data_IF_951887560562
#
_entry.id   IF_951887560562
#
_cell.length_a   1.000
_cell.length_b   1.000
_cell.length_c   1.000
_cell.angle_alpha   90.00
_cell.angle_beta   90.00
_cell.angle_gamma   90.00
#
_symmetry.space_group_name_H-M   'P 1'
#
loop_
_entity.id
_entity.type
_entity.pdbx_description
1 polymer ?
#
# COMPACT_ATOMS: atom_id res chain seq x y z
N UNK A 1 72.32 22.18 21.77
CA UNK A 1 71.08 23.30 20.95
C UNK A 1 70.38 22.01 20.92
N UNK A 2 68.99 22.02 21.75
CA UNK A 2 68.27 20.83 20.66
C UNK A 2 67.30 21.40 20.89
N UNK A 3 66.67 20.85 19.61
CA UNK A 3 65.03 21.65 19.04
C UNK A 3 64.48 20.54 19.69
N UNK A 4 63.43 20.73 20.63
CA UNK A 4 62.18 19.93 21.04
C UNK A 4 60.96 20.25 19.70
N UNK A 5 60.26 19.58 19.14
CA UNK A 5 59.56 18.97 18.37
C UNK A 5 58.08 18.84 19.12
N UNK A 6 57.19 20.39 18.88
CA UNK A 6 55.72 19.85 19.91
C UNK A 6 55.20 19.37 18.65
N UNK A 7 54.88 17.81 18.78
CA UNK A 7 53.89 17.47 17.97
C UNK A 7 52.15 17.49 18.35
N UNK A 8 51.54 18.61 17.67
CA UNK A 8 50.14 18.70 17.75
C UNK A 8 49.25 17.46 17.60
N UNK A 9 48.36 16.92 18.31
CA UNK A 9 47.82 15.95 17.82
C UNK A 9 46.23 16.90 17.87
N UNK A 10 45.92 16.54 16.73
CA UNK A 10 44.10 16.83 16.30
C UNK A 10 43.47 15.94 16.57
N UNK A 11 42.72 16.09 17.85
CA UNK A 11 41.17 15.07 17.87
C UNK A 11 40.31 15.57 17.58
N UNK A 12 39.95 14.77 16.14
CA UNK A 12 38.46 14.90 15.55
C UNK A 12 37.44 14.20 16.02
N UNK A 13 36.65 15.24 16.23
CA UNK A 13 35.55 14.87 17.38
C UNK A 13 34.50 14.63 15.98
N UNK A 14 33.74 13.08 15.79
CA UNK A 14 33.02 12.22 14.70
C UNK A 14 31.43 13.21 15.51
N UNK A 15 30.75 14.11 15.61
CA UNK A 15 29.67 14.58 15.85
C UNK A 15 28.69 12.90 14.78
N UNK A 16 28.66 12.03 15.39
CA UNK A 16 27.36 11.17 15.45
C UNK A 16 26.07 11.83 15.19
N UNK A 17 25.39 12.42 13.99
CA UNK A 17 23.92 11.94 13.88
C UNK A 17 23.03 10.99 14.22
N UNK A 18 22.67 11.09 15.19
CA UNK A 18 21.55 9.87 15.53
C UNK A 18 20.29 10.34 14.95
N UNK A 19 20.03 10.28 14.00
CA UNK A 19 18.62 10.09 12.96
C UNK A 19 17.55 9.72 14.12
N UNK A 20 17.00 9.81 15.26
CA UNK A 20 16.10 9.93 15.75
C UNK A 20 14.55 9.53 15.05
N UNK A 21 14.56 8.10 14.61
CA UNK A 21 13.29 7.55 13.78
C UNK A 21 12.53 7.86 14.89
N UNK A 22 11.67 8.35 14.55
CA UNK A 22 10.30 9.09 15.25
C UNK A 22 9.30 7.73 15.26
N UNK A 23 9.37 6.95 16.36
CA UNK A 23 8.18 5.64 16.40
C UNK A 23 6.97 6.75 16.72
N UNK A 24 6.54 6.40 15.49
CA UNK A 24 5.07 6.95 15.59
C UNK A 24 4.06 5.84 16.74
N UNK A 25 3.25 6.22 17.58
CA UNK A 25 2.65 5.49 18.35
C UNK A 25 1.26 4.71 17.92
N UNK A 26 1.19 3.38 18.28
CA UNK A 26 -0.40 3.12 17.73
C UNK A 26 -1.51 4.04 18.37
N UNK A 27 -2.40 4.21 17.62
CA UNK A 27 -3.77 4.66 18.48
C UNK A 27 -3.82 4.33 19.29
N UNK A 28 -5.45 5.05 19.76
CA UNK A 28 -6.30 4.04 20.73
C UNK A 28 -6.93 2.66 20.74
N UNK A 29 -6.94 2.08 19.26
CA UNK A 29 -7.81 0.91 18.50
C UNK A 29 -6.32 0.37 18.12
N UNK A 30 -5.28 0.58 18.16
CA UNK A 30 -4.14 -0.13 18.23
C UNK A 30 -3.76 -0.22 16.65
N UNK A 31 -3.80 0.81 15.48
CA UNK A 31 -3.43 1.34 14.79
C UNK A 31 -2.05 1.61 14.54
N UNK A 32 -1.15 1.54 13.88
CA UNK A 32 -0.25 2.29 13.50
C UNK A 32 -0.17 2.83 12.17
N UNK A 33 0.07 4.41 11.55
CA UNK A 33 -0.07 4.90 10.36
C UNK A 33 1.40 4.19 9.82
N UNK A 34 1.35 3.76 8.49
CA UNK A 34 2.40 3.35 7.60
C UNK A 34 2.80 4.18 6.34
N UNK A 35 1.82 5.25 6.17
CA UNK A 35 1.68 6.28 5.51
C UNK A 35 1.45 8.02 6.48
N UNK A 36 2.72 8.71 6.15
CA UNK A 36 3.18 9.82 7.43
C UNK A 36 2.26 10.74 6.50
N UNK A 37 1.49 11.30 5.16
CA UNK A 37 0.87 11.78 4.93
C UNK A 37 1.64 13.23 4.43
N UNK A 38 2.54 12.82 4.22
CA UNK A 38 3.35 14.24 3.76
C UNK A 38 3.73 13.79 2.74
N UNK A 39 5.14 12.50 2.93
CA UNK A 39 5.55 11.94 1.70
C UNK A 39 5.42 10.71 1.35
N UNK A 40 6.00 10.27 0.43
CA UNK A 40 6.51 8.89 0.45
C UNK A 40 7.89 8.24 1.13
N UNK A 41 7.83 8.13 2.42
CA UNK A 41 9.14 7.98 2.94
C UNK A 41 8.64 6.53 3.29
N UNK A 42 8.99 5.56 3.29
CA UNK A 42 9.04 3.95 3.23
C UNK A 42 8.01 3.22 2.19
N UNK A 43 7.67 4.34 1.18
CA UNK A 43 7.42 3.34 -0.13
C UNK A 43 8.22 3.27 -1.49
N UNK A 44 8.27 2.40 -2.11
CA UNK A 44 8.62 2.55 -3.51
C UNK A 44 7.93 2.29 -4.43
N UNK A 45 8.38 2.53 -5.79
CA UNK A 45 7.38 2.54 -7.15
C UNK A 45 8.06 1.43 -8.13
N UNK A 46 6.93 0.50 -8.78
CA UNK A 46 7.53 0.27 -9.70
C UNK A 46 6.01 0.43 -11.04
N UNK A 47 6.67 1.04 -11.97
CA UNK A 47 5.83 1.08 -13.03
C UNK A 47 6.36 -0.11 -14.69
N UNK A 48 5.28 -0.02 -14.91
CA UNK A 48 4.96 -1.14 -16.33
C UNK A 48 6.71 -0.64 -17.20
N UNK A 49 7.31 -1.89 -17.26
CA UNK A 49 8.36 -1.65 -18.21
C UNK A 49 8.24 -1.41 -19.63
N UNK A 50 6.70 -1.57 -20.06
CA UNK A 50 6.49 -0.95 -21.60
C UNK A 50 5.93 0.15 -21.81
N UNK A 51 6.05 1.24 -20.33
CA UNK A 51 5.57 2.29 -20.26
C UNK A 51 6.85 3.47 -21.08
N UNK A 52 6.06 4.77 -21.79
CA UNK A 52 6.91 5.56 -22.88
C UNK A 52 8.62 5.68 -21.61
N UNK A 53 9.69 5.87 -21.89
CA UNK A 53 10.98 5.74 -21.49
C UNK A 53 10.73 7.38 -20.90
N UNK A 54 10.21 8.52 -21.24
CA UNK A 54 10.33 10.16 -21.38
C UNK A 54 9.43 10.66 -20.47
N UNK A 55 8.15 9.23 -20.26
CA UNK A 55 7.01 9.87 -18.90
C UNK A 55 7.84 9.84 -17.81
N UNK A 56 7.33 11.49 -17.20
CA UNK A 56 7.98 11.83 -16.33
C UNK A 56 6.94 11.23 -14.64
N UNK A 57 7.84 9.77 -14.39
CA UNK A 57 6.83 9.08 -13.02
C UNK A 57 6.76 9.98 -11.67
N UNK A 58 7.78 11.27 -11.35
CA UNK A 58 7.22 11.73 -10.50
C UNK A 58 6.03 12.10 -10.27
N UNK A 59 5.08 12.63 -11.43
CA UNK A 59 3.78 12.58 -11.48
C UNK A 59 2.97 11.88 -10.94
N UNK A 60 3.56 10.54 -11.12
CA UNK A 60 2.24 9.40 -10.94
C UNK A 60 1.47 9.46 -9.57
N UNK A 61 2.16 9.16 -9.02
CA UNK A 61 1.92 9.56 -7.46
C UNK A 61 2.49 10.43 -6.80
N UNK A 62 1.19 12.01 -6.36
CA UNK A 62 1.58 13.29 -5.69
C UNK A 62 0.72 13.12 -3.96
N UNK A 63 1.74 13.72 -3.38
CA UNK A 63 1.03 13.63 -1.97
C UNK A 63 0.85 15.51 -1.36
N UNK A 64 -0.46 15.06 -1.32
CA UNK A 64 -1.33 16.48 -1.59
C UNK A 64 -2.26 16.69 -0.42
N UNK A 65 -2.29 17.69 0.58
CA UNK A 65 -3.43 17.48 1.76
C UNK A 65 -3.21 16.35 2.67
N UNK A 66 -2.20 15.69 3.31
CA UNK A 66 -2.60 14.45 3.40
C UNK A 66 -2.95 13.28 2.71
N UNK A 67 -2.86 13.39 1.56
CA UNK A 67 -3.73 12.04 0.59
C UNK A 67 -2.35 11.86 -0.10
N UNK A 68 -2.03 11.00 -0.84
CA UNK A 68 -1.88 9.94 -1.89
C UNK A 68 -3.26 10.28 -3.24
N UNK A 69 -2.49 11.09 -4.35
CA UNK A 69 -2.46 11.01 -5.62
C UNK A 69 -2.37 10.53 -6.95
N UNK A 70 -2.86 9.31 -7.18
CA UNK A 70 -2.34 8.80 -8.28
C UNK A 70 -2.79 8.90 -9.66
N UNK A 71 -2.40 9.19 -10.36
CA UNK A 71 -2.93 9.85 -11.47
C UNK A 71 -3.63 8.79 -12.57
N UNK A 72 -2.92 7.20 -12.25
CA UNK A 72 -2.93 6.34 -13.43
C UNK A 72 -2.33 5.92 -14.28
N UNK A 73 -1.25 6.99 -14.65
CA UNK A 73 -0.56 6.69 -16.03
C UNK A 73 0.65 7.42 -15.48
N UNK A 74 1.97 6.43 -15.36
CA UNK A 74 2.05 5.32 -16.14
C UNK A 74 1.30 3.89 -15.33
N UNK A 75 0.61 2.92 -15.69
CA UNK A 75 0.22 2.11 -15.06
C UNK A 75 1.62 1.47 -14.34
N UNK A 76 1.03 1.37 -12.98
CA UNK A 76 2.41 0.64 -12.24
C UNK A 76 1.57 0.81 -10.74
N UNK A 77 2.53 0.21 -9.40
CA UNK A 77 1.99 0.62 -8.22
C UNK A 77 3.11 1.35 -7.31
N UNK A 78 2.63 1.95 -6.16
CA UNK A 78 3.27 2.17 -5.11
C UNK A 78 3.46 1.03 -3.85
N UNK A 79 4.98 0.54 -3.22
CA UNK A 79 4.39 -0.84 -2.06
C UNK A 79 5.24 -0.51 -1.41
N UNK A 80 5.26 -0.88 -0.07
CA UNK A 80 6.32 -0.55 1.08
C UNK A 80 7.51 -1.00 1.09
N UNK A 81 8.59 -0.87 1.56
CA UNK A 81 9.62 -1.31 1.96
C UNK A 81 9.50 -1.98 2.96
N UNK A 82 8.62 -2.20 3.44
CA UNK A 82 8.47 -3.51 4.20
C UNK A 82 7.45 -4.84 3.83
N UNK A 83 8.02 -5.67 4.61
CA UNK A 83 6.91 -6.91 4.07
C UNK A 83 5.99 -6.84 5.60
N UNK A 84 5.16 -7.49 5.66
CA UNK A 84 4.14 -7.64 6.72
C UNK A 84 3.69 -9.40 6.54
N UNK A 85 2.88 -9.17 7.72
CA UNK A 85 2.34 -10.61 8.29
C UNK A 85 1.32 -10.35 9.26
N UNK A 86 0.59 -11.62 9.66
CA UNK A 86 -0.24 -11.34 10.25
C UNK A 86 -1.12 -9.83 10.94
N UNK A 87 -1.74 -9.06 9.90
CA UNK A 87 -2.22 -7.81 10.43
C UNK A 87 -3.86 -7.41 9.90
N UNK A 88 -4.28 -6.07 10.50
CA UNK A 88 -5.13 -5.46 9.67
C UNK A 88 -4.83 -4.41 9.08
N UNK A 89 -4.89 -4.07 7.69
CA UNK A 89 -4.38 -2.74 6.96
C UNK A 89 -5.87 -2.40 6.98
N UNK A 90 -5.83 -0.73 7.02
CA UNK A 90 -7.47 0.46 6.98
C UNK A 90 -6.90 1.41 6.05
N UNK A 91 -7.36 1.64 5.23
CA UNK A 91 -7.09 2.84 4.57
C UNK A 91 -8.13 3.53 3.68
N UNK A 92 -8.29 4.53 3.37
CA UNK A 92 -9.20 5.05 2.93
C UNK A 92 -9.27 5.78 1.56
N UNK A 93 -10.33 5.38 0.36
CA UNK A 93 -10.30 5.86 -0.94
C UNK A 93 -11.45 6.65 -1.86
N UNK A 94 -10.66 7.12 -2.40
CA UNK A 94 -11.73 7.44 -3.46
C UNK A 94 -11.84 8.28 -4.64
N UNK A 95 -12.20 8.17 -5.43
CA UNK A 95 -12.16 8.25 -7.22
C UNK A 95 -13.14 9.77 -7.45
N UNK A 96 -12.26 10.84 -7.84
CA UNK A 96 -13.10 12.19 -8.04
C UNK A 96 -14.33 12.17 -8.30
N UNK A 97 -15.16 12.89 -7.69
CA UNK A 97 -16.42 13.15 -8.63
C UNK A 97 -16.61 13.60 -9.89
N UNK A 98 -17.43 12.52 -10.81
CA UNK A 98 -17.45 12.82 -12.02
C UNK A 98 -16.73 11.58 -12.45
N UNK A 99 -16.33 10.85 -12.06
CA UNK A 99 -14.84 9.88 -12.16
C UNK A 99 -15.96 8.88 -12.86
N UNK A 100 -15.01 7.93 -13.91
CA UNK A 100 -16.02 6.80 -14.51
C UNK A 100 -16.24 5.78 -13.88
N UNK A 101 -17.59 5.16 -13.91
CA UNK A 101 -17.87 4.01 -12.96
C UNK A 101 -16.77 2.93 -12.97
N UNK A 102 -16.59 2.58 -14.21
CA UNK A 102 -15.26 1.92 -14.63
C UNK A 102 -13.91 2.28 -13.90
N UNK A 103 -13.62 3.20 -13.27
CA UNK A 103 -12.33 3.66 -12.84
C UNK A 103 -11.28 2.70 -11.59
N UNK A 104 -10.60 2.04 -12.22
CA UNK A 104 -9.57 0.87 -11.85
C UNK A 104 -8.66 1.39 -10.69
N UNK A 105 -8.13 0.78 -9.87
CA UNK A 105 -7.26 0.46 -8.82
C UNK A 105 -7.07 -0.67 -7.63
N UNK A 106 -6.28 -1.02 -7.51
CA UNK A 106 -6.15 -2.18 -6.53
C UNK A 106 -4.93 -2.34 -5.33
N UNK A 107 -5.60 -2.46 -4.24
CA UNK A 107 -4.86 -2.93 -3.44
C UNK A 107 -4.39 -4.30 -3.39
N UNK A 108 -2.58 -4.50 -3.21
CA UNK A 108 -1.72 -5.61 -3.62
C UNK A 108 -1.36 -6.08 -2.02
N UNK A 109 -1.59 -7.16 -1.00
CA UNK A 109 -1.15 -7.89 -0.64
C UNK A 109 -0.31 -9.05 -0.08
N UNK A 110 0.56 -9.09 0.76
CA UNK A 110 1.39 -10.50 0.67
C UNK A 110 2.24 -10.81 -1.01
N UNK A 111 2.35 -9.27 -1.56
CA UNK A 111 3.67 -9.43 -2.68
C UNK A 111 4.74 -10.26 -3.02
N UNK A 112 4.76 -11.03 -3.62
CA UNK A 112 6.20 -11.72 -4.15
C UNK A 112 6.72 -11.24 -5.04
N UNK A 113 8.18 -11.20 -5.11
CA UNK A 113 9.51 -10.71 -5.38
C UNK A 113 9.73 -11.73 -6.30
N UNK A 114 9.75 -11.73 -7.75
CA UNK A 114 11.00 -10.33 -8.42
C UNK A 114 9.28 -9.79 -8.83
N UNK A 115 9.86 -8.37 -8.61
CA UNK A 115 8.81 -7.11 -9.33
C UNK A 115 9.05 -7.16 -10.45
N UNK A 116 8.53 -7.76 -11.72
CA UNK A 116 8.97 -7.33 -12.97
C UNK A 116 7.74 -7.57 -14.17
N UNK A 117 6.39 -7.22 -13.53
CA UNK A 117 5.12 -6.96 -13.90
C UNK A 117 4.25 -6.53 -13.88
N UNK A 118 3.28 -5.43 -13.90
CA UNK A 118 2.24 -4.46 -13.56
C UNK A 118 1.44 -5.23 -12.61
N UNK A 119 1.59 -6.62 -12.20
CA UNK A 119 0.54 -7.50 -11.44
C UNK A 119 1.26 -8.23 -11.05
N UNK A 120 2.11 -8.44 -10.21
CA UNK A 120 2.90 -9.12 -9.34
C UNK A 120 2.13 -10.32 -8.56
N UNK A 121 2.97 -11.48 -8.50
CA UNK A 121 1.80 -12.48 -7.37
C UNK A 121 1.85 -11.90 -6.36
N UNK A 122 0.15 -11.93 -5.71
CA UNK A 122 -0.45 -11.35 -4.93
C UNK A 122 -1.91 -12.07 -4.77
N UNK A 123 -2.32 -11.48 -3.73
CA UNK A 123 -3.62 -11.55 -3.88
C UNK A 123 -3.89 -9.89 -3.74
N UNK A 124 -5.31 -9.74 -4.73
CA UNK A 124 -5.75 -7.83 -5.17
C UNK A 124 -6.85 -8.03 -4.24
N UNK A 125 -7.36 -7.93 -3.49
CA UNK A 125 -8.61 -6.53 -2.73
C UNK A 125 -8.96 -5.62 -4.35
N UNK A 126 -9.69 -6.14 -4.71
CA UNK A 126 -9.63 -4.87 -6.15
C UNK A 126 -10.47 -3.75 -5.87
N UNK A 127 -9.20 -2.19 -6.49
CA UNK A 127 -9.49 -1.25 -6.17
C UNK A 127 -10.99 -0.71 -7.15
N UNK A 128 -11.28 -1.13 -8.65
CA UNK A 128 -12.34 -1.02 -9.19
C UNK A 128 -13.78 -0.38 -8.32
N UNK A 129 -14.06 0.63 -8.78
CA UNK A 129 -15.15 1.07 -7.96
C UNK A 129 -16.57 0.22 -7.91
N UNK A 130 -17.14 -0.45 -8.81
CA UNK A 130 -17.76 -1.17 -8.94
C UNK A 130 -18.04 -2.60 -8.64
N UNK A 131 -16.32 -3.32 -8.21
CA UNK A 131 -16.48 -4.71 -7.70
C UNK A 131 -15.40 -4.54 -6.35
N UNK A 132 -14.95 -2.82 -5.76
CA UNK A 132 -14.07 -2.47 -4.87
C UNK A 132 -14.39 -4.24 -3.64
N UNK A 133 -12.90 -4.24 -3.22
CA UNK A 133 -12.74 -5.23 -2.37
C UNK A 133 -13.16 -6.71 -2.43
N UNK A 134 -13.48 -7.10 -4.14
CA UNK A 134 -13.01 -8.45 -4.86
C UNK A 134 -12.21 -8.83 -4.81
N UNK A 135 -11.25 -10.49 -4.04
CA UNK A 135 -10.38 -10.69 -3.96
C UNK A 135 -10.06 -11.23 -5.23
N UNK A 136 -8.90 -10.95 -6.32
CA UNK A 136 -7.95 -11.49 -7.13
C UNK A 136 -6.93 -12.06 -6.78
N UNK A 137 -6.65 -13.59 -7.19
CA UNK A 137 -5.45 -13.98 -6.59
C UNK A 137 -4.36 -14.53 -7.81
N UNK A 138 -3.69 -13.39 -7.83
CA UNK A 138 -2.63 -13.04 -9.35
C UNK A 138 -1.45 -14.01 -9.26
N UNK A 139 -1.23 -14.61 -10.03
CA UNK A 139 -0.20 -15.54 -10.29
C UNK A 139 -0.27 -16.62 -9.70
N UNK A 140 -1.52 -16.96 -8.67
CA UNK A 140 -1.57 -18.34 -8.16
C UNK A 140 -2.24 -19.11 -9.03
N UNK A 141 -2.10 -20.73 -8.92
CA UNK A 141 -2.23 -21.69 -8.94
C UNK A 141 -3.96 -22.13 -8.20
N UNK A 142 -4.84 -22.65 -8.91
CA UNK A 142 -6.42 -23.28 -8.44
C UNK A 142 -6.10 -23.90 -7.12
N UNK A 143 -4.85 -24.50 -6.52
CA UNK A 143 -4.50 -25.23 -5.79
C UNK A 143 -3.81 -24.37 -4.62
N UNK A 144 -3.27 -23.49 -4.74
CA UNK A 144 -2.97 -22.28 -3.98
C UNK A 144 -3.61 -21.61 -3.38
N UNK A 145 -5.40 -21.37 -3.80
CA UNK A 145 -6.26 -20.32 -2.49
C UNK A 145 -7.70 -21.22 -2.88
N UNK A 146 -8.48 -20.89 -2.09
CA UNK A 146 -9.83 -21.80 -1.68
C UNK A 146 -10.85 -20.75 -1.21
N UNK A 147 -11.84 -20.76 -1.17
CA UNK A 147 -12.96 -20.09 -0.57
C UNK A 147 -12.99 -18.67 -0.57
N UNK A 148 -12.54 -18.18 -2.00
CA UNK A 148 -12.72 -17.19 -2.75
C UNK A 148 -13.83 -16.74 -3.00
N UNK A 149 -14.63 -15.94 -1.83
CA UNK A 149 -15.86 -15.71 -1.67
C UNK A 149 -16.45 -14.21 -2.16
N UNK A 150 -16.91 -13.93 -2.52
CA UNK A 150 -17.34 -12.09 -2.51
C UNK A 150 -19.22 -12.00 -2.95
N UNK A 151 -20.07 -11.04 -2.31
CA UNK A 151 -20.77 -10.23 -2.04
C UNK A 151 -21.13 -9.30 -3.00
N UNK A 152 -21.60 -9.26 -4.13
CA UNK A 152 -21.55 -7.92 -4.84
C UNK A 152 -22.45 -6.78 -4.45
N UNK A 153 -24.20 -7.95 -3.91
CA UNK A 153 -25.09 -6.96 -3.25
C UNK A 153 -24.76 -6.11 -2.08
N UNK A 154 -23.79 -7.08 -1.06
CA UNK A 154 -23.48 -6.13 0.20
C UNK A 154 -22.57 -5.44 -0.27
N UNK A 155 -21.73 -5.11 -1.27
CA UNK A 155 -20.83 -4.27 -1.57
C UNK A 155 -21.45 -2.94 -2.35
N UNK A 156 -22.68 -3.24 -2.96
CA UNK A 156 -23.50 -1.95 -3.46
C UNK A 156 -24.18 -1.01 -3.09
N UNK A 157 -24.91 -2.08 -1.88
CA UNK A 157 -25.53 -1.04 -0.36
C UNK A 157 -24.49 -0.46 0.15
N UNK A 158 -22.78 -0.72 0.13
CA UNK A 158 -21.92 0.08 1.06
C UNK A 158 -21.53 1.54 -0.10
N UNK A 159 -21.21 1.11 -1.20
CA UNK A 159 -20.76 1.81 -1.88
C UNK A 159 -21.03 3.48 -1.41
N UNK A 160 -20.49 4.69 -1.31
CA UNK A 160 -20.46 6.23 -0.87
C UNK A 160 -20.48 6.57 -2.67
N UNK A 161 -21.07 7.61 -3.10
CA UNK A 161 -20.59 8.14 -4.55
C UNK A 161 -19.38 8.30 -4.07
N UNK A 162 -19.40 8.26 -6.20
CA UNK A 162 -17.30 8.98 -6.13
C UNK A 162 -17.52 10.72 -5.66
N UNK A 163 -15.90 11.14 -5.61
CA UNK A 163 -15.89 11.92 -4.50
C UNK A 163 -15.63 12.22 -3.09
N UNK A 164 -16.71 10.87 -2.64
CA UNK A 164 -16.74 10.81 -0.70
C UNK A 164 -15.47 9.86 -0.24
N UNK A 165 -15.49 10.09 0.38
CA UNK A 165 -13.98 9.06 1.03
C UNK A 165 -14.76 7.65 1.73
N UNK A 166 -14.79 6.73 1.08
CA UNK A 166 -15.07 5.09 1.84
C UNK A 166 -13.58 4.50 2.55
N UNK A 167 -13.96 3.95 3.21
CA UNK A 167 -13.08 3.07 4.17
C UNK A 167 -12.79 1.64 4.18
N UNK A 168 -11.39 0.92 3.59
CA UNK A 168 -11.13 -0.47 3.50
C UNK A 168 -10.31 -1.02 4.48
N UNK A 169 -11.20 -2.33 4.97
CA UNK A 169 -10.29 -3.15 6.13
C UNK A 169 -9.61 -4.29 5.41
N UNK A 170 -8.54 -4.46 5.28
CA UNK A 170 -7.89 -6.19 4.74
C UNK A 170 -7.17 -6.82 5.65
N UNK A 171 -8.16 -7.62 6.62
CA UNK A 171 -7.56 -8.43 7.56
C UNK A 171 -6.98 -9.60 6.37
N UNK A 172 -5.61 -9.91 7.00
CA UNK A 172 -4.27 -10.81 6.63
C UNK A 172 -3.90 -12.10 7.91
N UNK A 173 -4.16 -13.11 8.24
CA UNK A 173 -3.90 -14.07 9.06
C UNK A 173 -2.97 -14.63 9.05
N UNK A 174 -2.85 -15.12 10.22
CA UNK A 174 -1.00 -15.71 9.78
C UNK A 174 -1.63 -17.49 9.24
N UNK A 175 -2.39 -18.11 8.60
CA UNK A 175 -2.85 -19.08 8.26
C UNK A 175 -3.28 -18.74 7.17
N UNK A 176 -3.07 -17.31 6.80
CA UNK A 176 -3.31 -17.13 5.00
C UNK A 176 -5.21 -16.53 4.69
N UNK A 177 -5.85 -17.04 5.77
CA UNK A 177 -6.50 -16.30 5.52
C UNK A 177 -7.23 -14.83 5.13
N UNK A 178 -7.27 -14.13 4.15
CA UNK A 178 -7.61 -12.68 3.58
C UNK A 178 -9.05 -12.48 3.81
N UNK A 179 -9.46 -11.44 4.48
CA UNK A 179 -11.07 -10.82 4.53
C UNK A 179 -11.01 -9.50 4.58
N UNK A 180 -11.90 -8.80 3.50
CA UNK A 180 -12.47 -7.64 3.20
C UNK A 180 -13.69 -7.16 3.39
N UNK A 181 -13.66 -5.28 4.50
CA UNK A 181 -14.51 -4.76 5.01
C UNK A 181 -14.45 -3.67 3.70
N UNK A 182 -16.10 -3.18 3.22
CA UNK A 182 -16.00 -1.87 2.87
C UNK A 182 -17.00 -1.18 3.49
N UNK A 183 -16.10 -0.05 3.88
CA UNK A 183 -17.18 0.95 5.16
C UNK A 183 -18.22 0.19 6.24
N UNK A 184 -16.83 -0.89 6.80
CA UNK A 184 -17.73 -1.40 7.99
C UNK A 184 -18.00 -3.12 7.82
N UNK A 185 -18.99 -3.20 6.40
CA UNK A 185 -19.27 -4.66 6.38
C UNK A 185 -18.36 -5.42 5.34
N UNK A 186 -18.25 -6.84 5.75
CA UNK A 186 -17.70 -7.79 5.50
C UNK A 186 -18.27 -7.67 3.82
N UNK A 187 -17.22 -8.22 2.92
CA UNK A 187 -17.66 -8.05 1.33
C UNK A 187 -16.86 -9.41 0.87
N UNK A 188 -15.97 -10.13 0.83
CA UNK A 188 -14.78 -10.73 0.51
C UNK A 188 -13.98 -11.05 1.55
N UNK A 189 -13.96 -13.01 1.28
CA UNK A 189 -12.97 -13.47 2.05
C UNK A 189 -12.27 -14.55 0.96
N UNK A 190 -10.67 -14.71 1.19
CA UNK A 190 -10.10 -15.67 0.36
C UNK A 190 -9.25 -16.83 1.12
N UNK A 191 -9.39 -17.44 1.46
CA UNK A 191 -7.75 -18.46 2.05
C UNK A 191 -6.79 -18.68 0.63
N UNK A 192 -5.39 -18.38 1.49
CA UNK A 192 -4.46 -18.12 0.53
C UNK A 192 -2.79 -19.37 1.07
N UNK A 193 -2.24 -19.63 -0.01
CA UNK A 193 -0.82 -19.74 0.72
C UNK A 193 0.13 -18.99 1.20
N UNK A 194 -0.41 -17.82 0.22
CA UNK A 194 0.50 -16.59 0.91
C UNK A 194 0.46 -15.70 1.99
N UNK A 195 1.43 -15.70 2.86
CA UNK A 195 1.13 -15.51 4.61
C UNK A 195 1.92 -14.35 4.44
N UNK A 196 2.50 -13.30 3.85
CA UNK A 196 3.32 -12.49 3.98
C UNK A 196 3.86 -11.91 2.92
N UNK A 197 4.52 -10.64 3.04
CA UNK A 197 4.68 -9.52 1.68
C UNK A 197 4.84 -8.11 2.19
N UNK A 198 5.00 -7.30 0.96
CA UNK A 198 4.68 -6.02 0.91
C UNK A 198 3.33 -5.83 1.03
N UNK A 199 2.65 -4.54 0.59
CA UNK A 199 1.71 -4.03 0.63
C UNK A 199 1.85 -2.69 0.04
N UNK A 200 1.06 -3.07 -1.47
CA UNK A 200 0.82 -2.25 -2.19
C UNK A 200 -0.50 -1.33 -2.97
N UNK A 201 0.03 -0.63 -3.63
CA UNK A 201 -1.37 0.02 -4.50
C UNK A 201 -1.60 0.27 -5.71
N UNK A 202 -2.40 -0.03 -6.40
CA UNK A 202 -2.28 0.15 -8.06
C UNK A 202 -2.65 1.98 -8.64
N UNK A 203 -1.54 2.09 -9.00
CA UNK A 203 -2.06 3.47 -10.06
C UNK A 203 -1.94 2.67 -11.74
N UNK A 204 -3.63 2.72 -12.05
CA UNK A 204 -4.23 2.07 -13.30
C UNK A 204 -5.41 2.94 -13.48
N UNK A 205 -4.86 3.39 -14.77
CA UNK A 205 -5.59 3.83 -15.97
C UNK A 205 -6.52 5.13 -15.27
N UNK A 206 -6.84 5.40 -13.69
CA UNK A 206 -7.50 6.14 -13.05
C UNK A 206 -7.05 7.02 -12.49
N UNK A 207 -7.72 8.66 -11.60
CA UNK A 207 -6.86 9.00 -10.99
C UNK A 207 -7.83 8.49 -9.29
N UNK A 208 -7.25 8.45 -8.84
CA UNK A 208 -7.52 7.83 -7.32
C UNK A 208 -6.55 8.26 -6.34
N UNK A 209 -7.86 8.44 -5.22
CA UNK A 209 -6.98 9.07 -3.99
C UNK A 209 -6.84 8.74 -2.91
N UNK A 210 -5.41 8.02 -1.69
CA UNK A 210 -5.56 7.42 -0.48
C UNK A 210 -5.03 8.33 0.13
N UNK A 211 -5.61 7.69 1.04
CA UNK A 211 -5.00 8.26 2.73
C UNK A 211 -5.17 7.49 3.96
N UNK A 212 -5.16 8.15 4.86
CA UNK A 212 -5.10 6.88 6.02
C UNK A 212 -5.07 6.00 6.34
N UNK A 213 -3.83 5.52 5.61
CA UNK A 213 -3.29 4.05 5.76
C UNK A 213 -2.56 3.72 7.02
N UNK A 214 -2.77 3.08 7.59
CA UNK A 214 -2.53 2.89 9.03
C UNK A 214 -2.60 1.14 8.72
N UNK A 215 -1.66 0.35 10.07
CA UNK A 215 -1.44 -1.00 10.01
C UNK A 215 -2.03 -1.63 11.55
N UNK A 216 -2.38 -2.45 11.95
CA UNK A 216 -2.32 -2.83 13.18
C UNK A 216 -2.45 -4.43 12.97
N UNK A 217 -0.88 -4.80 13.75
CA UNK A 217 -0.24 -5.80 14.20
C UNK A 217 -1.40 -6.71 14.62
N UNK A 218 -1.65 -8.08 14.57
CA UNK A 218 -2.10 -8.68 15.45
C UNK A 218 -1.61 -9.98 15.90
N UNK A 219 -1.70 -10.87 17.08
CA UNK A 219 -1.09 -11.53 17.91
C UNK A 219 -0.58 -12.95 17.11
#
# INVERSE_FOLDING_TARGET
>A
MLLKSLAMRFYALSLGIIVAGSLVAADKDGFTPIFNGKNMEGWKFFFDPKAPKDIDTSKNCIVKDGAIICSGKPTGFFYTDKSFKNYVLEYEWRFPAGSDPKSNSGCLVHMQEPFNKNFPRSLEPQGRYLNHGKIFPIGLEKEEYSNNKFDQELLTKQLKPMGEWSKTEVTCQADGLVKVKVNGVQVSECQSVLKSGPIGFQSEQSEVHFRNIRLKQLP
#
